data_IF_775752876327
#
_entry.id   IF_775752876327
#
_cell.length_a   1.000
_cell.length_b   1.000
_cell.length_c   1.000
_cell.angle_alpha   90.00
_cell.angle_beta   90.00
_cell.angle_gamma   90.00
#
_symmetry.space_group_name_H-M   'P 1'
#
loop_
_entity.id
_entity.type
_entity.pdbx_description
1 polymer ?
#
# COMPACT_ATOMS: atom_id res chain seq x y z
N UNK A 1 1.44 8.82 -2.33
CA UNK A 1 -0.13 8.13 -2.20
C UNK A 1 0.66 6.43 -2.16
N UNK A 2 -0.77 5.85 -1.86
CA UNK A 2 -0.45 3.99 -1.51
C UNK A 2 -0.97 3.70 -2.66
N UNK A 3 -0.72 2.65 -3.37
CA UNK A 3 -1.95 1.59 -3.86
C UNK A 3 -1.53 0.04 -3.65
N UNK A 4 -2.80 -0.66 -3.36
CA UNK A 4 -2.45 -1.85 -3.29
C UNK A 4 -3.45 -2.76 -4.02
N UNK A 5 -3.02 -3.64 -4.73
CA UNK A 5 -3.53 -4.60 -5.51
C UNK A 5 -4.28 -4.12 -6.69
N UNK A 6 -5.89 -4.68 -7.07
CA UNK A 6 -6.33 -3.88 -8.28
C UNK A 6 -6.60 -5.64 -9.29
N UNK A 7 -6.91 -5.31 -10.32
CA UNK A 7 -7.11 -6.35 -11.37
C UNK A 7 -6.22 -6.11 -12.74
N UNK A 8 -5.30 -7.01 -12.98
CA UNK A 8 -4.39 -6.43 -14.21
C UNK A 8 -5.16 -6.82 -16.15
N UNK A 9 -4.69 -6.67 -16.60
CA UNK A 9 -4.90 -6.78 -18.01
C UNK A 9 -5.53 -8.04 -18.78
N UNK A 10 -5.20 -9.11 -18.35
CA UNK A 10 -5.09 -10.43 -17.93
C UNK A 10 -6.30 -10.91 -16.88
N UNK A 11 -6.85 -10.05 -15.98
CA UNK A 11 -8.47 -10.67 -14.82
C UNK A 11 -7.95 -10.90 -13.77
N UNK A 12 -6.45 -10.85 -13.66
CA UNK A 12 -5.86 -11.49 -12.36
C UNK A 12 -5.73 -10.61 -11.22
N UNK A 13 -6.16 -10.82 -9.91
CA UNK A 13 -5.54 -9.75 -8.91
C UNK A 13 -4.18 -9.53 -8.69
N UNK A 14 -4.13 -8.74 -8.56
CA UNK A 14 -2.13 -8.45 -7.94
C UNK A 14 -2.78 -8.50 -6.53
N UNK A 15 -1.34 -8.59 -5.79
CA UNK A 15 -0.95 -8.33 -4.57
C UNK A 15 0.20 -7.34 -4.63
N UNK A 16 0.32 -6.78 -5.34
CA UNK A 16 1.44 -5.55 -5.45
C UNK A 16 1.21 -4.46 -4.26
N UNK A 17 2.25 -4.27 -4.01
CA UNK A 17 2.08 -2.61 -3.19
C UNK A 17 2.97 -1.65 -4.01
N UNK A 18 2.49 -0.78 -4.11
CA UNK A 18 3.28 0.60 -5.33
C UNK A 18 3.05 2.22 -4.01
N UNK A 19 4.01 2.78 -4.39
CA UNK A 19 3.70 4.20 -3.70
C UNK A 19 4.18 5.14 -4.69
N UNK A 20 3.31 6.23 -4.98
CA UNK A 20 4.02 7.30 -5.76
C UNK A 20 4.15 8.43 -5.04
N UNK A 21 5.23 8.87 -5.36
CA UNK A 21 5.73 9.84 -4.74
C UNK A 21 5.71 11.57 -5.62
N UNK A 22 5.39 12.52 -5.37
CA UNK A 22 5.13 13.79 -6.14
C UNK A 22 6.67 14.66 -4.99
N UNK A 23 7.57 15.09 -5.71
CA UNK A 23 8.18 15.89 -5.58
C UNK A 23 7.90 17.53 -6.12
N UNK A 24 7.63 18.31 -5.17
CA UNK A 24 7.38 19.59 -5.60
C UNK A 24 8.74 20.51 -5.25
N UNK A 25 10.20 20.23 -6.26
CA UNK A 25 10.89 21.50 -5.63
C UNK A 25 10.31 22.52 -6.14
N UNK A 26 10.57 23.55 -4.46
CA UNK A 26 10.73 24.91 -5.10
C UNK A 26 12.26 25.08 -5.01
N UNK A 27 13.15 24.04 -5.96
CA UNK A 27 14.41 24.67 -5.70
C UNK A 27 15.25 26.42 -5.40
N UNK A 28 15.27 26.45 -4.15
CA UNK A 28 15.36 27.52 -3.84
C UNK A 28 16.21 29.28 -4.36
N UNK A 29 15.69 29.95 -4.40
CA UNK A 29 16.67 30.82 -5.18
C UNK A 29 17.78 30.88 -6.05
N UNK A 30 17.30 30.53 -7.36
CA UNK A 30 18.00 31.51 -8.74
C UNK A 30 16.44 30.74 -10.02
N UNK A 31 16.23 32.04 -10.74
CA UNK A 31 16.01 31.98 -11.76
C UNK A 31 14.91 33.06 -11.77
N UNK A 32 14.73 34.43 -12.08
CA UNK A 32 14.26 35.60 -12.72
C UNK A 32 14.07 35.13 -14.12
N UNK A 33 14.36 33.89 -14.85
CA UNK A 33 14.54 33.60 -16.12
C UNK A 33 13.77 32.93 -16.83
N UNK A 34 13.14 31.61 -16.01
CA UNK A 34 12.53 30.91 -15.86
C UNK A 34 10.43 30.85 -16.41
N UNK A 35 10.72 31.29 -17.48
CA UNK A 35 9.23 32.35 -17.99
C UNK A 35 7.82 31.05 -17.54
N UNK A 36 8.83 29.70 -17.54
CA UNK A 36 7.55 28.55 -17.90
C UNK A 36 7.93 27.10 -16.71
N UNK A 37 8.70 27.21 -15.87
CA UNK A 37 9.56 25.80 -15.69
C UNK A 37 9.50 25.56 -13.80
N UNK A 38 8.45 25.08 -13.05
CA UNK A 38 7.73 24.52 -12.55
C UNK A 38 7.95 22.96 -12.65
N UNK A 39 9.16 22.37 -12.63
CA UNK A 39 9.30 21.03 -12.62
C UNK A 39 9.08 20.31 -11.42
N UNK A 40 8.04 19.08 -11.58
CA UNK A 40 7.55 18.26 -10.95
C UNK A 40 7.99 16.97 -10.96
N UNK A 41 8.62 16.37 -9.86
CA UNK A 41 9.27 15.45 -10.41
C UNK A 41 8.09 14.22 -9.25
N UNK A 42 8.20 13.24 -10.01
CA UNK A 42 6.86 12.06 -10.10
C UNK A 42 7.72 10.51 -9.96
N UNK A 43 7.79 9.88 -8.97
CA UNK A 43 8.36 8.54 -8.80
C UNK A 43 7.53 7.19 -8.07
N UNK A 44 7.64 6.45 -8.81
CA UNK A 44 6.52 5.02 -8.06
C UNK A 44 7.81 4.31 -7.53
N UNK A 45 7.76 3.64 -6.56
CA UNK A 45 8.06 3.15 -5.86
C UNK A 45 7.06 1.57 -5.80
N UNK A 46 7.99 0.14 -5.66
CA UNK A 46 7.40 -1.15 -5.49
C UNK A 46 8.22 -1.91 -4.47
N UNK A 47 7.73 -2.10 -3.40
CA UNK A 47 7.76 -2.98 -2.17
C UNK A 47 7.63 -4.03 -2.73
N UNK A 48 8.65 -5.04 -1.58
CA UNK A 48 8.86 -6.40 -1.79
C UNK A 48 9.29 -6.80 -0.28
N UNK A 49 8.68 -7.98 -0.28
CA UNK A 49 9.17 -8.98 1.34
C UNK A 49 8.46 -7.68 2.57
N UNK A 50 7.63 -7.47 2.69
CA UNK A 50 7.06 -6.17 3.53
C UNK A 50 6.45 -7.55 4.82
N UNK A 51 6.78 -8.56 4.60
CA UNK A 51 6.52 -9.54 5.57
C UNK A 51 4.73 -10.10 5.08
N UNK A 52 3.67 -11.01 5.70
CA UNK A 52 2.38 -11.46 5.53
C UNK A 52 1.77 -10.75 4.41
N UNK A 53 1.87 -10.45 3.35
CA UNK A 53 1.13 -9.09 2.60
C UNK A 53 0.12 -10.08 2.45
N UNK A 54 -1.49 -9.37 2.24
CA UNK A 54 -2.48 -9.76 1.74
C UNK A 54 -2.61 -10.27 0.32
N UNK A 55 -3.24 -11.46 0.36
CA UNK A 55 -3.59 -12.02 -1.55
C UNK A 55 -3.91 -11.19 -2.24
N UNK A 56 -3.71 -11.01 -3.66
CA UNK A 56 -4.03 -10.05 -4.63
C UNK A 56 -6.10 -9.92 -4.45
N UNK A 57 -6.10 -8.96 -4.65
CA UNK A 57 -7.10 -8.76 -4.63
C UNK A 57 -8.05 -7.50 -5.28
N UNK A 58 -9.15 -7.26 -5.56
CA UNK A 58 -10.24 -5.79 -6.18
C UNK A 58 -11.54 -5.90 -5.42
N UNK A 59 -11.25 -4.16 -5.53
CA UNK A 59 -12.91 -4.02 -4.74
C UNK A 59 -12.79 -3.51 -3.56
N UNK A 60 -11.23 -3.71 -2.93
CA UNK A 60 -10.90 -3.37 -1.63
C UNK A 60 -10.92 -1.97 -0.98
N UNK A 61 -10.91 -1.48 -0.35
CA UNK A 61 -10.98 -0.28 0.29
C UNK A 61 -9.79 0.07 0.92
N UNK A 62 -9.13 1.18 1.36
CA UNK A 62 -8.05 1.45 1.77
C UNK A 62 -7.89 2.88 2.23
N UNK A 63 -7.39 3.14 3.57
CA UNK A 63 -7.11 4.36 3.99
C UNK A 63 -5.80 4.53 4.75
N UNK A 64 -4.95 5.79 4.59
CA UNK A 64 -3.95 6.00 5.93
C UNK A 64 -4.12 6.79 6.93
N UNK A 65 -3.14 6.37 7.82
CA UNK A 65 -3.41 7.54 9.33
C UNK A 65 -2.31 7.43 9.73
N UNK A 66 -1.23 8.62 9.85
CA UNK A 66 -0.03 8.57 9.85
C UNK A 66 0.80 7.72 9.51
N UNK A 67 1.71 6.71 9.90
CA UNK A 67 2.28 6.08 9.73
C UNK A 67 2.12 4.83 9.33
N UNK A 68 0.50 4.51 9.20
CA UNK A 68 -0.55 3.46 9.43
C UNK A 68 -1.02 3.42 7.61
N UNK A 69 -1.04 2.23 6.84
CA UNK A 69 -2.17 2.26 5.74
C UNK A 69 -2.63 0.59 5.95
N UNK A 70 -3.98 1.33 5.92
CA UNK A 70 -5.12 -0.26 6.33
C UNK A 70 -5.63 -0.72 4.95
N UNK A 71 -6.08 -1.61 4.43
CA UNK A 71 -6.30 -2.28 3.53
C UNK A 71 -7.47 -3.80 4.08
N UNK A 72 -9.05 -3.01 3.78
CA UNK A 72 -10.42 -3.51 4.01
C UNK A 72 -11.29 -4.29 2.74
N UNK A 73 -11.07 -5.12 2.99
CA UNK A 73 -12.40 -6.37 2.29
C UNK A 73 -11.51 -6.31 0.88
N UNK A 74 -12.46 -6.45 -0.34
CA UNK A 74 -12.38 -6.70 -1.34
C UNK A 74 -12.43 -8.27 -1.74
N UNK A 75 -12.33 -8.52 -2.99
CA UNK A 75 -12.74 -10.08 -3.36
C UNK A 75 -11.28 -10.53 -4.34
N UNK A 76 -10.78 -11.43 -3.90
CA UNK A 76 -9.81 -12.47 -4.65
C UNK A 76 -10.03 -13.31 -5.60
N UNK A 77 -10.36 -13.89 -6.74
CA UNK A 77 -10.37 -15.24 -7.89
C UNK A 77 -9.44 -16.13 -7.46
N UNK A 78 -8.36 -15.92 -6.83
CA UNK A 78 -7.36 -16.73 -7.03
C UNK A 78 -8.19 -17.70 -5.70
N UNK A 79 -7.52 -18.65 -5.26
CA UNK A 79 -7.94 -19.24 -3.80
C UNK A 79 -7.19 -18.68 -2.82
N UNK A 80 -7.64 -17.37 -2.57
CA UNK A 80 -8.06 -17.00 -1.26
C UNK A 80 -7.64 -17.88 0.18
N UNK A 81 -6.30 -17.74 1.75
CA UNK A 81 -6.97 -17.92 2.54
C UNK A 81 -8.40 -17.80 3.18
N UNK A 82 -9.44 -18.61 3.63
CA UNK A 82 -10.38 -18.40 3.79
C UNK A 82 -10.73 -17.00 4.66
N UNK A 83 -9.58 -16.85 5.51
CA UNK A 83 -9.38 -16.08 6.69
C UNK A 83 -9.00 -14.62 6.04
N UNK A 84 -8.63 -14.36 4.75
CA UNK A 84 -8.04 -13.16 4.09
C UNK A 84 -9.13 -11.94 3.97
N UNK A 85 -10.33 -12.46 3.98
CA UNK A 85 -11.71 -11.56 3.48
C UNK A 85 -12.28 -11.12 4.82
N UNK A 86 -11.72 -11.51 5.98
CA UNK A 86 -12.32 -11.10 7.40
C UNK A 86 -10.97 -10.45 7.77
N UNK A 87 -9.59 -9.82 7.39
CA UNK A 87 -8.97 -9.46 8.06
C UNK A 87 -8.74 -8.08 7.67
N UNK A 88 -8.49 -7.16 8.57
CA UNK A 88 -7.95 -6.01 8.19
C UNK A 88 -5.97 -6.34 8.38
N UNK A 89 -5.81 -5.57 6.84
CA UNK A 89 -3.96 -5.41 7.29
C UNK A 89 -4.09 -4.11 7.08
N UNK A 90 -2.78 -3.99 7.64
CA UNK A 90 -2.32 -3.05 8.35
C UNK A 90 -0.75 -2.82 7.97
N UNK A 91 -0.05 -2.45 7.40
CA UNK A 91 0.81 -1.39 6.69
C UNK A 91 1.34 -0.87 7.51
N UNK A 92 2.42 -0.88 8.55
CA UNK A 92 3.52 0.34 9.19
C UNK A 92 4.30 0.81 7.96
N UNK A 93 4.66 2.05 7.52
CA UNK A 93 5.35 2.42 6.72
C UNK A 93 6.80 3.18 7.54
N UNK A 94 6.94 2.78 8.84
CA UNK A 94 7.68 3.43 9.80
C UNK A 94 8.43 2.12 9.70
N UNK A 95 8.12 1.26 10.21
CA UNK A 95 9.19 -0.36 9.82
C UNK A 95 8.89 -1.21 8.99
N UNK A 96 8.52 -0.73 7.59
CA UNK A 96 8.06 -1.58 6.97
C UNK A 96 7.77 -2.99 6.52
N UNK A 97 6.27 -2.88 7.88
CA UNK A 97 5.84 -4.62 8.05
C UNK A 97 4.49 -4.73 7.93
N UNK A 98 4.10 -5.40 7.30
CA UNK A 98 2.33 -5.84 7.40
C UNK A 98 2.21 -6.49 8.75
N UNK A 99 0.91 -6.34 9.04
CA UNK A 99 0.52 -6.62 10.82
C UNK A 99 -0.67 -7.22 10.48
N UNK A 100 -1.96 -8.04 10.78
CA UNK A 100 -2.72 -8.63 10.56
C UNK A 100 -3.58 -8.36 11.54
N UNK A 101 -4.64 -7.49 11.68
CA UNK A 101 -6.06 -7.20 12.58
C UNK A 101 -7.25 -7.85 12.34
N UNK A 102 -7.71 -8.85 12.99
CA UNK A 102 -8.76 -9.73 12.83
C UNK A 102 -9.94 -8.51 13.21
N UNK A 103 -11.01 -8.79 12.62
CA UNK A 103 -12.13 -8.03 12.84
C UNK A 103 -13.10 -7.92 14.37
N UNK A 104 -12.83 -9.13 14.62
CA UNK A 104 -13.86 -9.83 15.90
C UNK A 104 -13.14 -9.36 17.12
N UNK A 105 -11.98 -9.15 17.51
CA UNK A 105 -11.11 -9.22 18.68
C UNK A 105 -10.53 -8.07 19.17
N UNK A 106 -10.83 -7.12 19.87
CA UNK A 106 -9.70 -6.06 20.62
C UNK A 106 -8.18 -6.66 20.87
N UNK A 107 -8.00 -7.20 20.50
CA UNK A 107 -6.36 -7.87 20.63
C UNK A 107 -6.32 -8.77 19.47
N UNK A 108 -5.27 -8.37 18.56
CA UNK A 108 -4.39 -9.48 18.15
C UNK A 108 -3.45 -8.73 17.67
N UNK A 109 -2.00 -7.84 17.54
CA UNK A 109 -0.86 -7.55 16.98
C UNK A 109 -0.12 -8.56 17.34
N UNK A 110 -0.68 -9.96 16.14
CA UNK A 110 0.45 -10.65 16.05
C UNK A 110 1.24 -10.35 14.54
N UNK A 111 2.63 -10.36 14.90
CA UNK A 111 3.79 -10.47 14.10
C UNK A 111 3.98 -11.74 13.88
N UNK A 112 3.46 -12.05 12.60
CA UNK A 112 4.17 -13.81 12.44
C UNK A 112 5.06 -13.58 11.65
N UNK A 113 6.39 -13.62 12.66
CA UNK A 113 7.78 -13.83 12.25
C UNK A 113 7.59 -15.67 12.17
N UNK A 114 7.98 -15.40 10.75
CA UNK A 114 8.34 -17.00 9.78
C UNK A 114 9.78 -17.25 10.21
N UNK A 115 10.10 -18.36 11.22
CA UNK A 115 10.88 -19.32 11.87
C UNK A 115 11.77 -19.75 10.59
#
# INVERSE_FOLDING_TARGET
>A
MYIFGGRGVDGKDLGDLAAFKITSELAGLVTWLAIDGWFVDSRWFMFQNMGPSPSGRSGHAMAAMGARVFVLGGESYAPSKPEDSTLIHVLDTSAWQVLLVCSSTHKYLRTHQIS
#
